data_IF_424072186546
#
_entry.id   IF_424072186546
#
_cell.length_a   1.000
_cell.length_b   1.000
_cell.length_c   1.000
_cell.angle_alpha   90.00
_cell.angle_beta   90.00
_cell.angle_gamma   90.00
#
_symmetry.space_group_name_H-M   'P 1'
#
loop_
_entity.id
_entity.type
_entity.pdbx_description
1 polymer ?
#
# COMPACT_ATOMS: atom_id res chain seq x y z
N UNK A 1 3.91 -8.75 -21.98
CA UNK A 1 4.49 -10.16 -20.76
C UNK A 1 5.61 -9.40 -20.53
N UNK A 2 6.13 -8.86 -19.19
CA UNK A 2 7.37 -8.60 -19.05
C UNK A 2 8.06 -10.26 -18.57
N UNK A 3 9.45 -10.14 -18.55
CA UNK A 3 10.04 -11.57 -18.81
C UNK A 3 9.77 -12.38 -17.24
N UNK A 4 9.59 -11.01 -16.27
CA UNK A 4 9.46 -11.76 -14.85
C UNK A 4 8.00 -12.27 -14.75
N UNK A 5 7.27 -11.41 -15.01
CA UNK A 5 5.41 -11.75 -14.99
C UNK A 5 5.69 -12.96 -16.03
N UNK A 6 5.85 -13.17 -16.90
CA UNK A 6 5.80 -14.79 -17.75
C UNK A 6 6.64 -15.89 -16.87
N UNK A 7 7.69 -15.74 -16.19
CA UNK A 7 8.15 -16.83 -15.43
C UNK A 7 6.85 -16.78 -14.09
N UNK A 8 6.73 -16.14 -13.68
CA UNK A 8 5.54 -16.16 -12.01
C UNK A 8 4.24 -16.68 -12.89
N UNK A 9 3.71 -16.47 -13.90
CA UNK A 9 3.04 -16.91 -14.37
C UNK A 9 2.75 -18.53 -14.86
N UNK A 10 4.08 -18.68 -15.42
CA UNK A 10 4.41 -20.06 -15.66
C UNK A 10 4.81 -20.81 -14.40
N UNK A 11 5.62 -20.19 -13.32
CA UNK A 11 5.80 -20.97 -11.69
C UNK A 11 4.13 -21.02 -11.10
N UNK A 12 3.15 -20.35 -11.32
CA UNK A 12 1.48 -20.49 -10.41
C UNK A 12 1.10 -21.45 -11.20
N UNK A 13 1.13 -21.70 -12.68
CA UNK A 13 0.40 -22.88 -13.62
C UNK A 13 0.77 -23.88 -13.40
N UNK A 14 2.19 -24.52 -12.01
CA UNK A 14 2.44 -25.55 -11.96
C UNK A 14 1.74 -26.16 -10.80
N UNK A 15 1.43 -25.48 -9.91
CA UNK A 15 0.96 -25.09 -8.46
C UNK A 15 -1.04 -25.66 -8.80
N UNK A 16 -1.61 -26.62 -7.27
CA UNK A 16 -2.46 -26.65 -7.92
C UNK A 16 -3.70 -25.84 -7.60
N UNK A 17 -4.81 -26.08 -8.46
CA UNK A 17 -5.95 -25.08 -8.62
C UNK A 17 -6.15 -23.72 -7.57
N UNK A 18 -6.92 -24.57 -5.99
CA UNK A 18 -6.78 -23.44 -4.83
C UNK A 18 -5.43 -22.85 -4.76
N UNK A 19 -4.47 -22.84 -5.07
CA UNK A 19 -2.87 -22.18 -4.83
C UNK A 19 -3.12 -21.22 -6.21
N UNK A 20 -3.46 -21.70 -7.00
CA UNK A 20 -3.64 -20.95 -8.29
C UNK A 20 -4.94 -19.79 -7.97
N UNK A 21 -5.80 -20.04 -7.64
CA UNK A 21 -7.07 -19.13 -7.18
C UNK A 21 -6.26 -17.88 -6.39
N UNK A 22 -5.44 -18.51 -5.37
CA UNK A 22 -5.29 -17.32 -4.07
C UNK A 22 -4.55 -16.55 -4.55
N UNK A 23 -3.20 -16.73 -5.71
CA UNK A 23 -2.16 -16.27 -6.06
C UNK A 23 -3.32 -15.12 -7.04
N UNK A 24 -4.42 -15.46 -8.47
CA UNK A 24 -4.41 -14.73 -8.91
C UNK A 24 -5.46 -13.70 -8.12
N UNK A 25 -5.85 -13.97 -6.98
CA UNK A 25 -7.15 -12.87 -5.89
C UNK A 25 -6.29 -12.07 -5.92
N UNK A 26 -4.81 -12.67 -5.32
CA UNK A 26 -4.32 -11.26 -4.62
C UNK A 26 -3.47 -10.59 -5.70
N UNK A 27 -2.88 -11.08 -6.92
CA UNK A 27 -2.63 -9.87 -8.12
C UNK A 27 -3.59 -9.16 -8.47
N UNK A 28 -4.53 -9.34 -8.44
CA UNK A 28 -6.59 -9.02 -8.90
C UNK A 28 -6.09 -7.70 -7.80
N UNK A 29 -6.46 -7.99 -6.38
CA UNK A 29 -6.66 -7.09 -5.67
C UNK A 29 -4.88 -5.61 -5.42
N UNK A 30 -4.13 -6.02 -6.01
CA UNK A 30 -3.14 -5.34 -5.40
C UNK A 30 -3.28 -4.69 -6.83
N UNK A 31 -4.02 -5.19 -7.77
CA UNK A 31 -3.67 -4.10 -8.99
C UNK A 31 -4.93 -2.74 -8.88
N UNK A 32 -6.28 -3.45 -7.73
CA UNK A 32 -6.85 -2.67 -7.93
C UNK A 32 -6.46 -1.76 -6.94
N UNK A 33 -5.83 -1.89 -5.85
CA UNK A 33 -5.05 -0.91 -4.86
C UNK A 33 -4.60 0.11 -5.32
N UNK A 34 -3.41 0.11 -6.13
CA UNK A 34 -3.05 0.64 -7.17
C UNK A 34 -3.59 1.63 -7.85
N UNK A 35 -4.81 1.33 -8.58
CA UNK A 35 -5.42 1.70 -9.21
C UNK A 35 -6.08 2.76 -8.75
N UNK A 36 -6.65 2.41 -7.28
CA UNK A 36 -7.63 3.33 -6.37
C UNK A 36 -6.75 4.81 -5.99
N UNK A 37 -5.39 4.27 -5.68
CA UNK A 37 -4.51 5.21 -4.94
C UNK A 37 -4.51 6.27 -6.47
N UNK A 38 -3.82 5.57 -7.32
CA UNK A 38 -3.78 6.64 -8.71
C UNK A 38 -5.21 7.65 -8.66
N UNK A 39 -6.43 6.93 -8.91
CA UNK A 39 -7.27 7.67 -8.81
C UNK A 39 -7.83 8.52 -7.76
N UNK A 40 -7.97 8.14 -6.58
CA UNK A 40 -7.49 9.18 -5.16
C UNK A 40 -6.34 10.48 -5.38
N UNK A 41 -5.40 10.33 -5.73
CA UNK A 41 -4.00 11.22 -5.80
C UNK A 41 -4.19 12.03 -7.07
N UNK A 42 -4.97 11.82 -8.17
CA UNK A 42 -5.38 12.54 -9.65
C UNK A 42 -6.31 13.50 -9.29
N UNK A 43 -6.84 13.63 -7.69
CA UNK A 43 -7.94 14.36 -7.49
C UNK A 43 -7.49 15.78 -7.32
N UNK A 44 -7.84 17.18 -7.50
CA UNK A 44 -6.91 17.80 -6.71
C UNK A 44 -7.42 18.04 -5.16
N UNK A 45 -8.22 17.89 -4.33
CA UNK A 45 -9.01 17.58 -3.67
C UNK A 45 -8.06 16.78 -2.20
N UNK A 46 -7.56 16.19 -2.73
CA UNK A 46 -6.14 15.17 -2.16
C UNK A 46 -5.35 16.04 -1.99
N UNK A 47 -4.55 16.61 -3.14
CA UNK A 47 -3.05 17.64 -2.73
C UNK A 47 -3.55 18.63 -1.90
N UNK A 48 -4.60 19.48 -1.89
CA UNK A 48 -5.15 20.12 -0.75
C UNK A 48 -4.84 19.77 0.93
N UNK A 49 -5.52 18.26 0.72
CA UNK A 49 -5.65 17.45 1.84
C UNK A 49 -4.14 17.41 2.46
N UNK A 50 -3.40 16.41 1.73
CA UNK A 50 -2.06 16.16 1.81
C UNK A 50 -1.12 17.55 2.93
N UNK A 51 -1.38 18.66 1.75
CA UNK A 51 -0.44 19.77 2.28
C UNK A 51 -1.16 20.14 3.85
N UNK A 52 -2.62 19.91 3.62
CA UNK A 52 -2.77 20.85 5.48
C UNK A 52 -2.70 19.38 6.20
N UNK A 53 -2.08 17.94 6.12
CA UNK A 53 -1.54 17.20 6.88
C UNK A 53 -0.05 17.47 6.66
N UNK A 54 0.40 17.67 5.99
CA UNK A 54 2.18 18.61 6.20
C UNK A 54 1.82 19.15 6.97
N UNK A 55 1.17 20.54 6.93
CA UNK A 55 1.34 21.62 7.73
C UNK A 55 0.98 20.94 9.07
N UNK A 56 0.02 20.15 9.37
CA UNK A 56 -0.61 19.91 10.74
C UNK A 56 1.00 19.42 11.37
N UNK A 57 1.01 18.07 10.94
CA UNK A 57 2.50 17.22 11.05
C UNK A 57 4.06 18.09 11.33
N UNK A 58 3.95 19.40 10.84
CA UNK A 58 5.16 20.11 10.89
C UNK A 58 4.68 20.95 12.30
N UNK A 59 3.72 21.41 12.32
CA UNK A 59 3.53 22.09 13.78
C UNK A 59 3.32 20.83 15.05
N UNK A 60 2.73 20.43 15.06
CA UNK A 60 3.08 19.25 15.90
C UNK A 60 4.32 18.65 16.50
N UNK A 61 5.79 18.52 15.22
CA UNK A 61 6.97 18.83 15.74
C UNK A 61 7.39 19.99 16.19
N UNK A 62 6.97 21.02 15.83
CA UNK A 62 7.67 22.44 16.50
C UNK A 62 6.85 22.49 17.98
N UNK A 63 5.64 22.12 18.15
CA UNK A 63 5.24 21.79 19.27
C UNK A 63 5.56 20.85 20.26
N UNK A 64 6.43 19.67 20.27
CA UNK A 64 7.91 18.97 20.64
C UNK A 64 6.13 17.83 21.09
N UNK A 65 5.36 17.58 20.44
CA UNK A 65 4.12 16.67 20.54
C UNK A 65 4.57 15.16 19.28
N UNK A 66 5.03 15.75 18.52
CA UNK A 66 5.91 14.15 17.60
C UNK A 66 6.71 13.53 18.43
N UNK A 67 6.92 12.28 18.29
CA UNK A 67 7.92 11.36 18.62
C UNK A 67 8.31 10.81 17.37
N UNK A 68 10.12 10.29 17.38
CA UNK A 68 10.50 9.01 16.54
C UNK A 68 9.99 8.08 16.50
N UNK A 69 9.41 7.29 15.47
CA UNK A 69 8.93 6.40 15.49
C UNK A 69 10.12 5.54 15.27
N UNK A 70 9.77 4.53 16.40
CA UNK A 70 10.86 3.14 16.61
C UNK A 70 9.94 1.73 15.92
N UNK A 71 10.98 1.37 14.98
CA UNK A 71 9.95 0.25 14.25
C UNK A 71 10.36 -0.98 14.50
N UNK A 72 11.53 -1.04 15.97
CA UNK A 72 12.04 -2.21 16.75
C UNK A 72 11.57 -2.75 18.01
N UNK A 73 9.94 -2.03 18.62
CA UNK A 73 8.85 -2.53 19.64
C UNK A 73 8.18 -3.51 18.66
N UNK A 74 7.43 -4.39 18.73
CA UNK A 74 6.89 -5.25 18.11
C UNK A 74 5.26 -4.60 18.12
N UNK A 75 4.69 -3.78 17.21
CA UNK A 75 3.95 -3.08 17.20
C UNK A 75 2.73 -4.11 17.16
N UNK A 76 2.19 -4.03 18.29
CA UNK A 76 0.65 -4.51 18.69
C UNK A 76 -0.45 -3.66 17.69
N UNK A 77 -0.72 -4.27 16.61
CA UNK A 77 -1.70 -4.20 15.78
C UNK A 77 -2.29 -3.20 15.47
N UNK A 78 -1.61 -2.48 14.66
CA UNK A 78 -2.22 -1.76 13.15
C UNK A 78 -2.23 -2.75 12.22
N UNK A 79 -3.30 -3.22 12.51
CA UNK A 79 -4.31 -3.66 11.23
C UNK A 79 -4.76 -2.63 11.10
N UNK A 80 -4.42 -1.76 10.27
CA UNK A 80 -5.15 -1.05 9.02
C UNK A 80 -5.70 -2.06 8.47
N UNK A 81 -7.26 -2.76 8.39
CA UNK A 81 -7.91 -2.96 6.85
C UNK A 81 -8.07 -1.34 6.78
#
# INVERSE_FOLDING_TARGET
MSQLMEQAFLKAKQLPESDQEAIASIILQEIEAESRWDELFARPESADLLSRLADDALAEIRAGRARKLDLGEPAELISII
#
